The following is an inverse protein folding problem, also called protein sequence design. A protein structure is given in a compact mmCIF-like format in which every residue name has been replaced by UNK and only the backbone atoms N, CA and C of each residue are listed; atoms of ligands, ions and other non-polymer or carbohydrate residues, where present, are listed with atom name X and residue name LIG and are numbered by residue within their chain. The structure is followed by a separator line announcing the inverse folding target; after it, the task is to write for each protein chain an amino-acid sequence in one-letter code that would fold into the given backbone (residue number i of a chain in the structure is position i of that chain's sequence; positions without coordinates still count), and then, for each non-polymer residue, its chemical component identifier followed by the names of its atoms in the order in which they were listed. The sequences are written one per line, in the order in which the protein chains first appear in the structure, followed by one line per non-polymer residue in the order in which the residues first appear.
data_IF_344047283575
#
_entry.id   IF_344047283575
#
_cell.length_a   1.000
_cell.length_b   1.000
_cell.length_c   1.000
_cell.angle_alpha   90.00
_cell.angle_beta   90.00
_cell.angle_gamma   90.00
#
_symmetry.space_group_name_H-M   'P 1'
#
loop_
_entity.id
_entity.type
_entity.pdbx_description
1 polymer ?
#
# COMPACT_ATOMS: atom_id res chain seq x y z
N UNK A 1 16.87 -2.30 10.62
CA UNK A 1 17.31 -0.42 10.25
C UNK A 1 16.56 0.38 10.94
N UNK A 2 17.60 1.29 12.20
CA UNK A 2 16.51 2.52 12.24
C UNK A 2 16.32 3.46 11.32
N UNK A 3 15.32 4.18 11.44
CA UNK A 3 14.88 4.62 10.63
C UNK A 3 14.93 6.38 11.15
N UNK A 4 15.78 6.88 10.59
CA UNK A 4 16.03 8.47 10.83
C UNK A 4 15.17 9.18 10.34
N UNK A 5 14.74 10.27 10.17
CA UNK A 5 14.43 11.42 10.16
C UNK A 5 14.93 12.86 9.71
N UNK A 6 14.98 12.90 7.78
CA UNK A 6 15.71 13.78 7.57
C UNK A 6 15.47 15.13 7.60
N UNK A 7 13.75 15.24 8.25
CA UNK A 7 13.02 16.49 8.82
C UNK A 7 12.47 16.49 9.61
N UNK A 8 12.18 17.37 10.84
CA UNK A 8 11.34 17.75 11.29
C UNK A 8 9.71 17.11 11.15
N UNK A 9 8.90 16.65 11.46
CA UNK A 9 7.59 15.99 11.52
C UNK A 9 6.82 17.36 11.30
N UNK A 10 5.81 17.80 10.87
CA UNK A 10 5.05 18.95 10.62
C UNK A 10 3.53 18.07 11.38
N UNK A 11 2.87 18.48 12.42
CA UNK A 11 1.57 17.92 12.68
C UNK A 11 0.61 17.76 11.04
N UNK A 12 0.27 16.34 11.10
CA UNK A 12 -0.51 15.83 10.22
C UNK A 12 -2.00 16.88 9.78
N UNK A 13 -1.71 17.42 8.25
CA UNK A 13 -2.77 18.53 7.60
C UNK A 13 -4.18 17.48 8.46
N UNK A 14 -5.22 17.70 8.57
CA UNK A 14 -6.30 17.25 9.10
C UNK A 14 -7.10 17.70 7.49
N UNK A 15 -7.60 16.74 7.22
CA UNK A 15 -8.77 17.07 5.32
C UNK A 15 -9.44 15.65 5.27
N UNK A 16 -10.51 15.95 4.84
CA UNK A 16 -11.59 14.51 4.77
C UNK A 16 -10.50 13.79 3.59
N UNK A 17 -10.72 12.54 3.56
CA UNK A 17 -10.80 11.71 2.61
C UNK A 17 -11.55 11.82 1.30
N UNK A 18 -10.62 12.03 0.11
CA UNK A 18 -11.78 11.80 -1.04
C UNK A 18 -12.62 10.69 -1.24
N UNK A 19 -13.98 11.08 -1.74
CA UNK A 19 -15.44 10.03 -2.05
C UNK A 19 -15.16 8.48 -2.26
N UNK A 20 -15.08 7.75 -1.74
CA UNK A 20 -15.38 6.30 -1.75
C UNK A 20 -13.75 5.54 -1.43
N UNK A 21 -12.72 6.84 -1.22
CA UNK A 21 -12.04 6.01 -0.37
C UNK A 21 -11.54 5.85 0.86
N UNK A 22 -11.59 4.36 1.30
CA UNK A 22 -11.53 3.69 3.02
C UNK A 22 -10.35 3.49 2.98
N UNK A 23 -9.93 2.15 2.40
CA UNK A 23 -8.18 2.17 3.05
C UNK A 23 -7.87 0.93 2.32
N UNK A 24 -6.58 1.41 1.78
CA UNK A 24 -5.60 0.29 0.94
C UNK A 24 -5.57 1.50 -0.33
N UNK A 25 -5.24 1.01 -1.80
CA UNK A 25 -4.32 1.37 -2.47
C UNK A 25 -5.55 1.40 -3.34
N UNK A 26 -5.52 2.72 -4.32
CA UNK A 26 -6.56 3.13 -5.32
C UNK A 26 -5.86 3.75 -6.64
N UNK A 27 -5.84 3.23 -7.54
CA UNK A 27 -5.29 3.67 -8.68
C UNK A 27 -6.75 4.46 -9.72
N UNK A 28 -5.85 5.86 -9.71
CA UNK A 28 -7.13 6.57 -10.27
C UNK A 28 -7.59 6.06 -11.73
N UNK A 29 -9.20 5.86 -12.29
CA UNK A 29 -9.28 5.31 -13.68
C UNK A 29 -9.26 6.71 -14.80
N UNK A 30 -9.11 7.86 -14.26
CA UNK A 30 -9.30 9.18 -14.73
C UNK A 30 -7.52 9.64 -15.00
N UNK A 31 -6.75 9.30 -14.58
CA UNK A 31 -5.20 9.68 -14.01
C UNK A 31 -4.66 8.45 -14.01
N UNK A 32 -4.03 7.88 -15.16
CA UNK A 32 -3.48 6.95 -14.70
C UNK A 32 -1.59 7.19 -13.92
N UNK A 33 -1.43 8.29 -13.95
CA UNK A 33 -0.08 8.76 -13.56
C UNK A 33 -0.44 8.89 -12.03
N UNK A 34 -1.55 8.68 -11.07
CA UNK A 34 -2.38 9.14 -9.79
C UNK A 34 -2.34 7.34 -9.37
N UNK A 35 -2.12 7.64 -7.90
CA UNK A 35 -2.55 6.68 -6.58
C UNK A 35 -3.02 7.45 -5.89
N UNK A 36 -3.96 7.35 -4.94
CA UNK A 36 -4.35 7.51 -3.43
C UNK A 36 -4.16 6.30 -2.58
N UNK A 37 -3.38 6.59 -1.50
CA UNK A 37 -2.96 5.69 -0.15
C UNK A 37 -3.63 6.16 0.53
N UNK A 38 -4.07 5.12 1.24
CA UNK A 38 -5.10 5.17 2.68
C UNK A 38 -4.73 3.86 3.45
N UNK A 39 -4.19 4.45 4.84
CA UNK A 39 -4.09 3.69 6.20
C UNK A 39 -4.63 3.66 7.01
N UNK A 40 -4.70 2.62 7.98
CA UNK A 40 -5.28 3.36 9.39
C UNK A 40 -4.52 2.65 10.47
N UNK A 41 -4.16 3.48 10.82
CA UNK A 41 -2.41 3.80 11.86
C UNK A 41 -2.94 4.16 13.36
N UNK A 42 -3.22 3.21 14.45
CA UNK A 42 -3.23 3.64 15.75
C UNK A 42 -4.96 3.30 15.75
N UNK A 43 -5.75 3.54 17.03
CA UNK A 43 -6.99 3.99 16.77
C UNK A 43 -7.25 5.10 16.74
N UNK A 44 -8.74 4.93 16.95
CA UNK A 44 -9.62 6.13 17.27
C UNK A 44 -9.75 6.79 18.10
N UNK A 45 -9.45 6.42 19.60
CA UNK A 45 -9.12 7.23 20.57
C UNK A 45 -7.60 7.83 20.73
N UNK A 46 -6.61 7.04 19.80
CA UNK A 46 -4.81 7.02 19.85
C UNK A 46 -4.39 6.76 18.52
N UNK A 47 -4.68 7.75 17.57
CA UNK A 47 -4.29 7.59 16.37
C UNK A 47 -2.74 7.93 16.13
N UNK A 48 -1.89 7.50 15.51
CA UNK A 48 -0.58 7.84 15.02
C UNK A 48 -0.43 9.30 14.83
N UNK A 49 0.81 9.76 15.82
CA UNK A 49 1.12 11.40 15.58
C UNK A 49 1.80 11.36 13.88
N UNK A 50 2.51 10.77 13.17
CA UNK A 50 2.53 10.97 11.89
C UNK A 50 2.19 9.65 10.96
N UNK A 51 2.24 10.14 9.86
CA UNK A 51 2.09 8.82 8.55
C UNK A 51 3.07 9.25 7.48
N UNK A 52 4.20 9.08 7.29
CA UNK A 52 4.68 9.33 6.14
C UNK A 52 4.52 7.66 5.14
N UNK A 53 5.18 7.88 3.23
CA UNK A 53 4.95 7.03 2.70
C UNK A 53 6.86 7.44 1.75
N UNK A 54 7.46 6.23 1.66
CA UNK A 54 8.97 6.15 1.82
C UNK A 54 8.65 5.04 0.25
N UNK A 55 9.71 5.39 -0.81
CA UNK A 55 9.50 4.49 -1.84
C UNK A 55 10.51 5.07 -2.92
N UNK A 56 10.77 3.81 -3.80
CA UNK A 56 11.19 4.21 -5.35
C UNK A 56 10.78 6.22 -6.13
N UNK A 57 9.56 6.64 -5.56
CA UNK A 57 9.03 7.49 -6.23
C UNK A 57 10.01 8.93 -4.95
N UNK A 58 10.98 8.59 -3.91
CA UNK A 58 11.06 9.64 -3.48
C UNK A 58 12.57 9.04 -2.72
N UNK A 59 13.10 8.38 -3.44
CA UNK A 59 14.32 7.78 -3.00
C UNK A 59 14.08 7.10 -1.57
N UNK A 60 13.20 6.54 -1.02
CA UNK A 60 12.95 6.91 0.28
C UNK A 60 13.65 7.47 1.37
N UNK A 61 13.21 8.86 0.90
CA UNK A 61 13.14 10.04 2.26
C UNK A 61 11.93 9.79 2.84
N UNK A 62 12.54 10.09 4.00
CA UNK A 62 11.43 10.72 4.91
C UNK A 62 11.01 12.53 4.48
N UNK A 63 10.11 13.16 4.10
CA UNK A 63 10.10 14.00 4.18
C UNK A 63 8.14 14.96 3.91
N UNK A 64 7.74 16.04 4.58
CA UNK A 64 6.56 16.81 4.59
C UNK A 64 6.12 16.67 3.57
N UNK A 65 6.61 16.95 2.62
CA UNK A 65 5.99 16.53 1.29
C UNK A 65 5.36 14.97 0.70
N UNK A 66 5.62 14.06 1.49
CA UNK A 66 5.30 12.81 1.73
C UNK A 66 4.64 11.85 2.71
N UNK A 67 4.24 13.32 3.52
CA UNK A 67 3.70 13.39 4.73
C UNK A 67 1.96 12.87 4.64
N UNK A 68 1.17 12.03 5.16
CA UNK A 68 -0.08 11.83 4.94
C UNK A 68 -0.81 12.73 6.02
N UNK A 69 -2.03 12.95 4.89
CA UNK A 69 -3.32 13.92 5.48
C UNK A 69 -4.12 12.84 6.81
N UNK A 70 -3.73 13.35 7.84
CA UNK A 70 -5.10 12.91 8.58
C UNK A 70 -6.66 13.39 8.49
N UNK A 71 -7.40 11.96 7.83
CA UNK A 71 -8.78 12.48 8.27
C UNK A 71 -9.58 12.65 9.71
N UNK A 72 -10.38 13.56 9.63
CA UNK A 72 -11.26 13.98 10.73
C UNK A 72 -11.68 13.12 11.14
N UNK A 73 -11.44 13.16 12.95
CA UNK A 73 -11.69 12.12 13.48
C UNK A 73 -11.62 11.09 13.92
N UNK A 74 -10.85 10.77 12.67
CA UNK A 74 -9.80 8.92 12.99
C UNK A 74 -8.73 8.87 12.69
N UNK A 75 -8.06 7.85 12.61
CA UNK A 75 -6.82 6.94 12.93
C UNK A 75 -6.52 6.66 11.22
N UNK A 76 -7.45 7.50 10.62
CA UNK A 76 -7.24 7.08 8.95
C UNK A 76 -6.25 8.17 8.56
N UNK A 77 -5.10 7.76 7.48
CA UNK A 77 -3.99 8.57 6.83
C UNK A 77 -4.40 8.38 5.33
N UNK A 78 -4.28 9.53 4.23
CA UNK A 78 -4.21 9.17 3.34
C UNK A 78 -3.49 10.32 2.72
N UNK A 79 -2.68 9.76 1.52
CA UNK A 79 -2.06 10.95 0.31
C UNK A 79 -2.77 10.51 -1.14
N UNK A 80 -2.04 11.17 -1.82
CA UNK A 80 -2.73 11.67 -3.38
C UNK A 80 -1.10 11.04 -4.14
N UNK A 81 -0.45 10.31 -4.53
CA UNK A 81 1.01 10.49 -4.80
C UNK A 81 0.53 10.39 -6.90
N UNK A 82 1.32 11.48 -7.25
CA UNK A 82 1.04 12.31 -8.33
C UNK A 82 2.71 12.47 -9.41
N UNK A 83 2.29 12.16 -10.64
CA UNK A 83 3.62 12.41 -11.21
C UNK A 83 3.96 10.93 -11.52
N UNK A 84 3.45 9.63 -11.50
CA UNK A 84 4.26 7.94 -11.45
C UNK A 84 4.43 7.95 -12.82
N UNK A 85 4.89 7.06 -13.43
CA UNK A 85 4.71 6.20 -15.24
C UNK A 85 4.31 5.34 -14.96
N UNK A 86 2.99 5.72 -15.62
CA UNK A 86 1.59 4.32 -15.97
C UNK A 86 2.95 3.28 -16.21
N UNK A 87 2.16 2.57 -15.48
CA UNK A 87 2.79 0.74 -16.10
C UNK A 87 4.12 0.50 -15.17
N UNK A 88 4.94 1.50 -14.59
CA UNK A 88 6.45 1.03 -13.87
C UNK A 88 5.77 1.04 -12.48
N UNK A 89 6.10 -0.07 -11.92
CA UNK A 89 6.30 -0.77 -10.33
C UNK A 89 7.30 -0.06 -9.85
N UNK A 90 6.64 0.61 -8.39
CA UNK A 90 6.82 1.39 -7.36
C UNK A 90 7.21 0.26 -6.18
N UNK A 91 8.05 0.22 -5.48
CA UNK A 91 8.26 -0.40 -3.88
C UNK A 91 8.07 0.68 -3.12
N UNK A 92 7.13 0.26 -1.55
CA UNK A 92 6.77 1.72 -1.31
C UNK A 92 6.67 0.85 -0.01
N UNK A 93 6.82 1.74 1.55
CA UNK A 93 6.86 1.31 2.92
C UNK A 93 5.72 2.71 3.60
N UNK A 94 4.97 2.36 4.65
CA UNK A 94 4.60 3.41 5.46
C UNK A 94 5.64 3.14 6.26
N UNK A 95 5.71 4.75 6.61
CA UNK A 95 6.48 5.22 7.96
C UNK A 95 5.40 5.44 9.38
N UNK A 96 5.47 5.08 10.00
CA UNK A 96 4.36 5.61 10.94
C UNK A 96 5.28 5.83 12.34
N UNK A 97 4.46 6.95 13.10
CA UNK A 97 5.07 7.33 14.28
C UNK A 97 3.55 6.95 15.11
N UNK A 98 4.10 6.48 16.05
CA UNK A 98 2.97 6.14 17.12
C UNK A 98 2.82 7.32 18.01
N UNK A 99 1.37 6.87 18.88
CA UNK A 99 1.10 7.68 19.78
C UNK A 99 1.95 7.54 20.47
N UNK A 100 3.01 6.17 21.03
CA UNK A 100 4.30 6.44 22.57
C UNK A 100 5.31 6.91 21.84
N UNK A 101 5.53 7.36 20.16
CA UNK A 101 6.33 8.14 19.68
C UNK A 101 7.40 6.82 19.03
N UNK A 102 6.76 5.68 18.87
CA UNK A 102 7.86 4.58 18.29
C UNK A 102 8.01 4.96 16.57
N UNK A 103 9.18 4.45 16.24
CA UNK A 103 8.36 4.65 14.57
C UNK A 103 8.65 3.17 13.97
N UNK A 104 7.78 2.88 13.10
CA UNK A 104 7.59 1.41 12.28
C UNK A 104 7.47 1.83 11.04
N UNK A 105 7.94 0.80 10.37
CA UNK A 105 7.78 0.78 9.14
C UNK A 105 7.26 -0.77 8.99
N UNK A 106 5.91 0.11 8.10
CA UNK A 106 5.24 -1.30 7.60
C UNK A 106 4.56 -1.30 6.04
N UNK A 107 4.69 -2.38 5.66
CA UNK A 107 3.48 -2.49 4.01
C UNK A 107 2.22 -2.21 3.97
N UNK A 108 1.19 -1.93 3.30
CA UNK A 108 0.10 -1.46 2.83
C UNK A 108 -0.37 -3.33 3.38
N UNK A 109 -1.55 -3.29 4.11
CA UNK A 109 -2.42 -4.55 4.25
C UNK A 109 -3.30 -4.88 2.84
N UNK A 110 -3.59 -4.01 2.15
CA UNK A 110 -4.23 -4.38 0.75
C UNK A 110 -3.44 -4.59 -0.29
N UNK A 111 -2.22 -5.20 -0.29
CA UNK A 111 -0.86 -5.03 -1.46
C UNK A 111 -1.64 -5.74 -2.36
N UNK A 112 -1.56 -5.97 -3.31
CA UNK A 112 -1.85 -6.83 -4.18
C UNK A 112 -0.40 -7.66 -4.76
N UNK A 113 0.79 -6.74 -4.77
CA UNK A 113 2.05 -7.25 -4.80
C UNK A 113 2.92 -6.90 -3.53
N UNK A 114 3.63 -7.79 -2.96
CA UNK A 114 4.16 -7.87 -1.97
C UNK A 114 5.81 -7.88 -1.92
N UNK A 115 6.65 -7.55 -2.03
CA UNK A 115 8.37 -8.15 -1.79
C UNK A 115 8.68 -8.60 -0.29
N UNK A 116 9.75 -9.76 -0.48
CA UNK A 116 10.44 -9.66 0.84
C UNK A 116 11.63 -10.38 0.52
N UNK A 117 12.79 -10.20 1.24
CA UNK A 117 14.11 -10.28 0.54
C UNK A 117 14.57 -11.92 0.76
N UNK A 118 13.99 -12.85 1.02
CA UNK A 118 14.19 -13.93 1.07
C UNK A 118 12.91 -14.93 0.04
N UNK A 119 12.45 -14.06 -0.92
CA UNK A 119 11.22 -14.26 -1.56
C UNK A 119 12.49 -14.54 -3.32
N UNK A 120 13.75 -14.09 -3.10
CA UNK A 120 14.97 -13.99 -4.67
C UNK A 120 14.33 -15.01 -5.31
N UNK A 121 14.48 -16.32 -4.67
CA UNK A 121 14.37 -17.52 -5.05
C UNK A 121 13.41 -17.12 -6.28
N UNK A 122 12.20 -16.89 -6.29
CA UNK A 122 10.81 -17.22 -6.70
C UNK A 122 11.39 -16.85 -8.75
N UNK A 123 10.94 -17.25 -9.54
CA UNK A 123 10.70 -17.27 -11.10
C UNK A 123 10.12 -16.37 -11.63
N UNK A 124 10.13 -14.86 -11.88
CA UNK A 124 9.21 -14.06 -12.56
C UNK A 124 9.76 -13.07 -11.11
N UNK A 125 9.85 -12.89 -10.05
CA UNK A 125 10.66 -11.98 -8.87
C UNK A 125 11.08 -10.94 -9.35
N UNK A 126 10.42 -9.77 -9.38
CA UNK A 126 11.24 -8.94 -10.02
C UNK A 126 12.67 -8.65 -8.72
N UNK A 127 13.76 -8.80 -9.28
CA UNK A 127 14.71 -8.97 -8.54
C UNK A 127 15.37 -8.32 -7.27
N UNK A 128 14.76 -7.00 -7.23
CA UNK A 128 15.19 -5.75 -6.72
C UNK A 128 14.39 -4.98 -5.26
N UNK A 129 14.32 -6.24 -4.45
CA UNK A 129 14.20 -5.71 -2.89
C UNK A 129 14.80 -4.61 -2.59
N UNK A 130 14.34 -3.39 -1.97
CA UNK A 130 15.17 -2.32 -1.92
C UNK A 130 15.68 -2.73 -0.76
N UNK A 131 17.22 -2.54 -1.02
CA UNK A 131 18.48 -2.27 0.20
C UNK A 131 17.89 -1.35 1.36
N UNK A 132 17.32 -0.51 1.21
CA UNK A 132 16.73 0.42 2.62
C UNK A 132 15.82 0.29 2.68
N UNK A 133 15.29 -1.23 2.11
CA UNK A 133 13.61 -2.00 3.59
C UNK A 133 14.50 -3.03 4.59
N UNK A 134 13.06 -3.34 5.15
CA UNK A 134 13.66 -4.64 5.72
C UNK A 134 12.01 -4.95 6.42
N UNK A 135 11.79 -6.36 5.96
CA UNK A 135 10.57 -6.77 6.17
C UNK A 135 9.73 -7.03 4.52
N UNK A 136 8.36 -6.49 5.11
CA UNK A 136 7.93 -7.15 3.57
C UNK A 136 7.55 -5.41 2.88
N UNK A 137 7.34 -5.39 1.39
CA UNK A 137 7.68 -3.91 0.95
C UNK A 137 6.02 -4.10 -0.17
N UNK A 138 5.32 -2.86 0.02
CA UNK A 138 4.56 -3.09 -0.74
C UNK A 138 4.66 -2.55 -2.33
N UNK A 139 4.41 -3.23 -3.63
CA UNK A 139 4.34 -2.27 -5.15
C UNK A 139 3.21 -1.52 -5.62
N UNK A 140 3.20 -0.94 -5.82
CA UNK A 140 2.67 -0.13 -6.53
C UNK A 140 2.73 -0.20 -8.25
N UNK A 141 1.87 0.22 -9.02
CA UNK A 141 1.98 0.31 -10.34
C UNK A 141 0.38 0.54 -11.03
N UNK A 142 0.60 2.01 -10.99
CA UNK A 142 -0.11 2.97 -11.57
C UNK A 142 -0.23 2.73 -13.00
N UNK A 143 -1.50 2.91 -13.67
CA UNK A 143 -2.02 2.36 -15.27
C UNK A 143 -1.61 0.94 -15.39
N UNK A 144 -1.42 -0.09 -14.31
CA UNK A 144 -1.89 -1.12 -14.57
C UNK A 144 -2.54 -2.06 -15.32
N UNK A 145 -2.72 -2.43 -16.79
CA UNK A 145 -4.39 -3.09 -17.27
C UNK A 145 -4.75 -4.11 -16.53
N UNK A 146 -6.12 -4.01 -16.78
CA UNK A 146 -6.68 -4.57 -15.97
C UNK A 146 -6.46 -6.31 -16.46
N UNK A 147 -6.65 -7.42 -15.45
CA UNK A 147 -6.45 -8.70 -15.72
C UNK A 147 -7.44 -9.10 -16.87
N UNK A 148 -7.35 -9.39 -17.99
CA UNK A 148 -8.45 -10.07 -19.20
C UNK A 148 -8.87 -11.94 -18.64
N UNK A 149 -9.84 -11.70 -18.22
CA UNK A 149 -10.27 -13.14 -18.13
C UNK A 149 -10.62 -13.40 -19.34
N UNK A 150 -10.56 -15.11 -19.26
CA UNK A 150 -11.05 -15.88 -20.10
C UNK A 150 -12.78 -16.02 -20.26
N UNK A 151 -13.12 -16.14 -21.83
CA UNK A 151 -14.64 -16.36 -21.66
C UNK A 151 -15.00 -17.51 -20.82
N UNK A 152 -14.33 -18.49 -20.37
CA UNK A 152 -14.88 -19.58 -19.89
C UNK A 152 -15.19 -18.80 -18.33
N UNK A 153 -14.43 -17.87 -17.48
CA UNK A 153 -14.57 -17.28 -16.37
C UNK A 153 -15.29 -16.36 -16.47
N UNK A 154 -15.68 -15.55 -17.53
CA UNK A 154 -16.68 -14.63 -17.29
C UNK A 154 -18.08 -15.24 -17.63
N UNK A 155 -18.32 -16.48 -18.62
CA UNK A 155 -19.64 -17.18 -18.72
C UNK A 155 -19.92 -18.01 -17.58
N UNK A 156 -18.92 -18.52 -16.65
CA UNK A 156 -19.40 -19.01 -15.38
C UNK A 156 -20.56 -18.83 -14.74
N UNK A 157 -21.50 -20.31 -15.04
CA UNK A 157 -22.76 -20.00 -14.54
C UNK A 157 -22.64 -20.86 -13.12
N UNK A 158 -22.89 -20.00 -11.84
CA UNK A 158 -22.49 -20.70 -10.40
C UNK A 158 -23.47 -21.92 -10.33
N UNK A 159 -23.25 -22.85 -9.91
CA UNK A 159 -23.68 -24.33 -9.89
C UNK A 159 -24.69 -24.12 -8.63
N UNK A 160 -26.11 -25.04 -8.53
CA UNK A 160 -26.79 -24.59 -7.17
C UNK A 160 -25.83 -25.09 -5.81
N UNK A 161 -26.18 -24.49 -4.82
CA UNK A 161 -25.53 -24.44 -3.63
C UNK A 161 -25.41 -26.47 -3.52
N UNK A 162 -26.63 -27.36 -3.08
CA UNK A 162 -26.19 -28.70 -3.43
C UNK A 162 -25.82 -29.39 -4.22
N UNK A 163 -25.23 -28.89 -5.49
CA UNK A 163 -24.64 -29.47 -6.25
C UNK A 163 -22.90 -28.85 -6.30
N UNK A 164 -22.18 -28.61 -5.53
CA UNK A 164 -21.25 -27.81 -5.10
C UNK A 164 -20.09 -29.02 -4.93
N UNK A 165 -18.97 -29.42 -5.57
CA UNK A 165 -17.67 -29.75 -5.03
C UNK A 165 -16.89 -28.89 -4.56
N UNK A 166 -16.33 -29.38 -3.11
CA UNK A 166 -15.80 -27.89 -2.09
C UNK A 166 -14.82 -28.97 -2.03
N UNK A 167 -13.51 -28.40 -2.29
CA UNK A 167 -12.30 -28.81 -2.56
C UNK A 167 -11.75 -28.06 -1.67
N UNK A 168 -11.17 -28.18 -0.12
CA UNK A 168 -9.96 -27.31 0.83
C UNK A 168 -8.83 -27.89 0.68
N UNK A 169 -7.43 -26.93 0.49
CA UNK A 169 -6.21 -27.29 0.66
C UNK A 169 -5.31 -26.29 0.71
N UNK A 170 -4.67 -26.99 1.88
CA UNK A 170 -3.90 -26.40 2.97
C UNK A 170 -2.62 -26.31 2.59
N UNK A 171 -1.80 -25.26 1.58
CA UNK A 171 0.23 -25.65 1.80
C UNK A 171 0.27 -25.21 2.53
N UNK A 172 1.18 -26.02 3.65
CA UNK A 172 1.55 -26.01 4.15
C UNK A 172 3.29 -26.03 3.41
N UNK A 173 4.56 -24.41 3.80
CA UNK A 173 5.63 -24.90 3.67
C UNK A 173 6.69 -25.46 4.54
#
# INVERSE_FOLDING_TARGET
KATAFTCVPNAPTKANRPTGIVNGIYYDKGNPNKVTLCTYAGSKTEPAKNVFVVGDFNNWTISNDYQLKQANDSAYFWIELTGLNPGQEYAMQYVVVRADGKVVRISDLYSEKVLHKDDQWISGYKSNYPTQCDGYVTVIQPGKPAYQWSDATLNFKRPNKNNLVIYELWIYD
#
